data_IF_998821970790
#
_entry.id   IF_998821970790
#
_cell.length_a   1.000
_cell.length_b   1.000
_cell.length_c   1.000
_cell.angle_alpha   90.00
_cell.angle_beta   90.00
_cell.angle_gamma   90.00
#
_symmetry.space_group_name_H-M   'P 1'
#
loop_
_entity.id
_entity.type
_entity.pdbx_description
1 polymer ?
#
# COMPACT_ATOMS: atom_id res chain seq x y z
N UNK A 1 11.40 -80.08 7.78
CA UNK A 1 10.82 -80.24 6.34
C UNK A 1 10.29 -78.40 6.21
N UNK A 2 10.02 -78.32 4.82
CA UNK A 2 10.61 -76.87 4.47
C UNK A 2 9.50 -76.02 4.07
N UNK A 3 9.46 -74.84 4.89
CA UNK A 3 7.82 -73.88 4.50
C UNK A 3 7.99 -72.90 3.02
N UNK A 4 6.99 -73.55 2.56
CA UNK A 4 6.31 -73.17 0.97
C UNK A 4 6.39 -71.82 1.36
N UNK A 5 6.92 -70.83 0.37
CA UNK A 5 7.00 -69.29 0.38
C UNK A 5 5.54 -68.90 -0.25
N UNK A 6 4.82 -68.12 -0.11
CA UNK A 6 3.80 -67.20 -0.31
C UNK A 6 4.10 -66.04 -1.25
N UNK A 7 3.60 -66.26 -2.60
CA UNK A 7 4.35 -65.22 -3.58
C UNK A 7 3.79 -63.50 -3.32
N UNK A 8 4.72 -62.79 -2.73
CA UNK A 8 3.67 -61.32 -2.34
C UNK A 8 3.49 -60.79 -3.72
N UNK A 9 2.14 -60.82 -4.39
CA UNK A 9 1.84 -60.36 -5.82
C UNK A 9 1.79 -58.55 -5.60
N UNK A 10 2.72 -58.41 -6.19
CA UNK A 10 3.18 -56.70 -6.43
C UNK A 10 2.41 -55.93 -7.45
N UNK A 11 1.29 -55.44 -7.10
CA UNK A 11 0.40 -54.41 -7.95
C UNK A 11 1.31 -53.49 -8.39
N UNK A 12 1.59 -53.23 -9.50
CA UNK A 12 2.54 -52.55 -10.56
C UNK A 12 0.83 -51.63 -10.77
N UNK A 13 0.47 -50.55 -9.97
CA UNK A 13 -0.41 -49.43 -10.25
C UNK A 13 0.27 -48.46 -11.45
N UNK A 14 0.09 -49.31 -13.19
CA UNK A 14 0.19 -48.46 -14.21
C UNK A 14 -0.11 -46.97 -13.79
N UNK A 15 0.74 -45.94 -14.00
CA UNK A 15 0.68 -44.59 -13.98
C UNK A 15 0.09 -44.48 -15.50
N UNK A 16 -1.47 -43.92 -15.49
CA UNK A 16 -1.61 -43.39 -17.15
C UNK A 16 -0.46 -42.17 -17.65
N UNK A 17 -0.14 -43.33 -19.01
CA UNK A 17 0.26 -42.28 -19.77
C UNK A 17 -0.75 -40.78 -20.15
N UNK A 18 0.28 -39.87 -19.45
CA UNK A 18 -0.61 -38.41 -20.22
C UNK A 18 -0.17 -38.30 -21.93
N UNK A 19 -0.50 -37.99 -22.81
CA UNK A 19 0.16 -37.44 -24.28
C UNK A 19 0.59 -36.15 -24.19
N UNK A 20 1.79 -35.88 -24.56
CA UNK A 20 2.67 -34.96 -24.86
C UNK A 20 2.08 -34.83 -26.01
N UNK A 21 1.22 -33.02 -25.65
CA UNK A 21 0.44 -32.48 -27.27
C UNK A 21 2.42 -31.49 -27.02
N UNK A 22 2.90 -31.54 -28.04
CA UNK A 22 4.25 -31.31 -28.12
C UNK A 22 3.41 -29.75 -29.22
N UNK A 23 3.24 -28.77 -28.85
CA UNK A 23 2.24 -27.76 -29.37
C UNK A 23 4.09 -27.06 -30.07
N UNK A 24 4.12 -27.01 -31.47
CA UNK A 24 4.82 -26.12 -32.29
C UNK A 24 5.06 -24.68 -31.38
N UNK A 25 6.48 -24.32 -30.84
CA UNK A 25 6.70 -23.50 -30.50
C UNK A 25 7.13 -22.67 -32.01
N UNK A 26 6.28 -21.07 -31.96
CA UNK A 26 6.84 -20.56 -33.52
C UNK A 26 8.51 -19.83 -33.51
N UNK A 27 9.02 -20.51 -34.27
CA UNK A 27 10.28 -20.03 -34.67
C UNK A 27 9.94 -18.67 -35.29
N UNK A 28 10.37 -17.86 -34.19
CA UNK A 28 10.74 -16.33 -34.72
C UNK A 28 11.82 -16.22 -35.68
N UNK A 29 11.28 -16.31 -37.01
CA UNK A 29 12.35 -15.48 -38.29
C UNK A 29 12.89 -14.03 -37.48
N UNK A 30 13.79 -13.64 -37.70
CA UNK A 30 14.26 -12.13 -37.66
C UNK A 30 14.03 -11.57 -38.98
N UNK A 31 12.73 -11.00 -39.01
CA UNK A 31 12.65 -10.13 -40.30
C UNK A 31 13.03 -8.23 -39.73
N UNK A 32 14.02 -8.27 -40.29
CA UNK A 32 14.40 -6.46 -40.15
C UNK A 32 13.22 -5.58 -40.68
N UNK A 33 12.18 -5.28 -39.77
CA UNK A 33 11.55 -4.57 -40.79
C UNK A 33 11.97 -3.35 -40.46
N UNK A 34 11.76 -2.05 -41.49
CA UNK A 34 12.39 -0.85 -41.06
C UNK A 34 11.75 -0.31 -40.00
N UNK A 35 12.52 0.62 -39.42
CA UNK A 35 12.37 1.71 -38.12
C UNK A 35 11.02 2.27 -38.30
N UNK A 36 10.09 2.12 -37.67
CA UNK A 36 8.85 2.81 -37.19
C UNK A 36 9.07 4.04 -36.53
N UNK A 37 8.26 5.30 -37.03
CA UNK A 37 8.66 6.46 -36.40
C UNK A 37 9.35 6.32 -34.58
N UNK A 38 9.75 7.11 -34.31
CA UNK A 38 10.49 6.99 -32.88
C UNK A 38 9.33 7.56 -32.86
N UNK A 39 8.49 7.46 -31.88
CA UNK A 39 7.68 7.94 -30.84
C UNK A 39 8.73 8.50 -29.86
N UNK A 40 8.96 9.89 -29.76
CA UNK A 40 9.66 10.82 -29.23
C UNK A 40 8.77 10.26 -27.97
N UNK A 41 9.20 9.94 -26.91
CA UNK A 41 8.66 9.87 -25.75
C UNK A 41 8.55 11.19 -25.35
N UNK A 42 8.13 12.74 -25.03
CA UNK A 42 7.96 13.77 -25.31
C UNK A 42 8.38 13.50 -23.64
N UNK A 43 9.12 13.92 -22.95
CA UNK A 43 9.30 14.18 -21.56
C UNK A 43 7.61 14.62 -21.10
N UNK A 44 7.24 13.60 -20.17
CA UNK A 44 6.25 13.83 -19.56
C UNK A 44 6.90 15.00 -18.75
N UNK A 45 6.36 16.65 -18.23
CA UNK A 45 7.02 17.54 -18.32
C UNK A 45 8.02 17.20 -16.29
N UNK A 46 8.72 17.62 -15.92
CA UNK A 46 9.70 17.60 -14.36
C UNK A 46 8.89 17.94 -13.49
N UNK A 47 7.54 18.38 -13.70
CA UNK A 47 6.73 18.36 -12.76
C UNK A 47 5.92 16.97 -11.79
N UNK A 48 6.14 17.82 -10.21
CA UNK A 48 5.74 16.22 -9.36
C UNK A 48 4.06 16.62 -9.61
N UNK A 49 3.71 15.34 -10.00
CA UNK A 49 2.13 14.69 -10.41
C UNK A 49 0.91 15.17 -9.04
N UNK A 50 0.90 16.41 -9.41
CA UNK A 50 -0.69 16.50 -8.72
C UNK A 50 -1.15 15.48 -8.94
N UNK A 51 -1.93 14.60 -7.82
CA UNK A 51 -3.34 14.11 -8.04
C UNK A 51 -4.69 15.00 -8.05
N UNK A 52 -5.38 14.77 -9.45
CA UNK A 52 -7.00 15.23 -9.79
C UNK A 52 -7.54 14.87 -8.34
N UNK A 53 -7.58 15.90 -7.19
CA UNK A 53 -7.98 15.64 -5.81
C UNK A 53 -9.32 16.52 -5.95
N UNK A 54 -10.16 16.38 -5.13
CA UNK A 54 -11.29 17.27 -4.97
C UNK A 54 -11.23 18.37 -3.66
N UNK A 55 -9.83 18.97 -3.95
CA UNK A 55 -9.29 20.29 -2.82
C UNK A 55 -9.68 21.54 -3.39
N UNK A 56 -10.68 22.25 -3.05
CA UNK A 56 -10.60 23.81 -3.21
C UNK A 56 -9.62 24.53 -4.03
N UNK A 57 -9.60 25.08 -5.45
CA UNK A 57 -8.87 25.70 -5.93
C UNK A 57 -7.33 26.57 -5.22
N UNK A 58 -8.53 27.54 -4.53
CA UNK A 58 -7.67 28.47 -3.81
C UNK A 58 -6.59 27.67 -2.55
N UNK A 59 -6.72 26.30 -2.47
CA UNK A 59 -5.84 25.31 -1.58
C UNK A 59 -4.34 24.87 -2.27
N UNK A 60 -4.48 24.92 -3.84
CA UNK A 60 -3.53 24.36 -4.58
C UNK A 60 -2.03 24.81 -4.60
N UNK A 61 -1.85 25.92 -3.88
CA UNK A 61 -0.24 26.28 -3.49
C UNK A 61 -0.08 25.51 -2.61
N UNK A 62 -0.44 26.07 -1.18
CA UNK A 62 -0.21 24.61 -0.12
C UNK A 62 -0.36 23.14 -0.57
N UNK A 63 -0.91 22.81 -1.43
CA UNK A 63 -1.23 21.55 -1.59
C UNK A 63 0.29 20.86 -2.70
N UNK A 64 0.38 21.61 -3.17
CA UNK A 64 1.32 22.24 -4.28
C UNK A 64 3.09 22.23 -3.50
N UNK A 65 2.99 22.58 -2.60
CA UNK A 65 4.17 23.02 -1.75
C UNK A 65 4.16 22.10 -0.96
N UNK A 66 3.14 21.50 0.26
CA UNK A 66 3.03 20.28 0.90
C UNK A 66 3.68 18.89 -0.07
N UNK A 67 2.95 18.89 -1.17
CA UNK A 67 3.64 17.46 -2.14
C UNK A 67 5.40 17.51 -2.39
N UNK A 68 5.69 19.15 -2.81
CA UNK A 68 7.05 19.56 -3.09
C UNK A 68 8.17 18.54 -1.74
N UNK A 69 7.32 18.83 -0.71
CA UNK A 69 8.21 18.80 0.47
C UNK A 69 7.99 17.27 1.07
N UNK A 70 7.18 16.85 0.59
CA UNK A 70 6.87 15.07 1.22
C UNK A 70 8.11 14.55 -0.27
N UNK A 71 7.89 14.90 -1.79
CA UNK A 71 8.38 14.50 -2.54
C UNK A 71 9.89 14.55 -2.44
N UNK A 72 10.61 15.46 -1.87
CA UNK A 72 12.12 15.75 -1.27
C UNK A 72 12.34 14.75 0.19
N UNK A 73 11.13 15.16 1.27
CA UNK A 73 11.88 13.95 2.08
C UNK A 73 11.77 12.65 1.71
N UNK A 74 10.89 11.98 1.43
CA UNK A 74 10.89 10.68 0.83
C UNK A 74 11.80 10.00 -0.17
N UNK A 75 12.72 11.22 -1.12
CA UNK A 75 13.55 11.11 -1.95
C UNK A 75 14.93 11.11 -1.54
N UNK A 76 15.00 11.26 0.40
CA UNK A 76 15.89 11.14 0.48
C UNK A 76 16.78 10.18 1.39
N UNK A 77 18.57 9.82 1.22
CA UNK A 77 18.78 8.61 1.51
C UNK A 77 18.24 8.03 2.76
N UNK A 78 17.49 6.93 3.07
CA UNK A 78 17.38 6.15 4.22
C UNK A 78 16.34 5.86 4.09
N UNK A 79 14.64 5.97 3.18
CA UNK A 79 14.07 5.35 2.53
C UNK A 79 14.21 4.01 1.64
N UNK A 80 13.38 2.75 2.29
CA UNK A 80 13.20 1.69 1.34
C UNK A 80 12.63 1.88 -0.05
N UNK A 81 12.29 1.34 -0.89
CA UNK A 81 11.14 1.53 -2.23
C UNK A 81 10.03 0.91 -1.63
N UNK A 82 10.05 0.24 -0.21
CA UNK A 82 8.42 -0.04 0.06
C UNK A 82 7.89 1.01 0.58
N UNK A 83 8.73 1.96 1.48
CA UNK A 83 8.14 3.26 1.63
C UNK A 83 8.48 4.86 0.90
N UNK A 84 8.38 4.52 -0.73
CA UNK A 84 8.90 5.95 -1.30
C UNK A 84 8.03 6.65 -1.62
N UNK A 85 8.45 7.48 -2.67
CA UNK A 85 7.18 8.76 -3.01
C UNK A 85 5.99 7.77 -3.45
N UNK A 86 5.76 6.80 -4.57
CA UNK A 86 5.03 6.30 -4.91
C UNK A 86 4.55 5.35 -4.27
N UNK A 87 4.57 5.24 -2.69
CA UNK A 87 3.95 4.85 -1.71
C UNK A 87 2.61 5.94 -1.55
N UNK A 88 3.48 6.93 -1.20
CA UNK A 88 2.15 8.14 -0.89
C UNK A 88 1.11 8.60 -1.93
N UNK A 89 1.92 8.51 -3.39
CA UNK A 89 1.02 8.66 -4.26
C UNK A 89 -0.17 7.62 -4.08
N UNK A 90 -0.08 6.10 -4.16
CA UNK A 90 -0.64 5.43 -4.39
C UNK A 90 -1.68 5.36 -2.90
N UNK A 91 -1.11 5.84 -1.55
CA UNK A 91 -2.44 6.06 -0.34
C UNK A 91 -3.47 7.32 -0.86
N UNK A 92 -2.57 7.78 -1.13
CA UNK A 92 -3.97 9.85 -1.96
C UNK A 92 -4.44 9.17 -3.11
N UNK A 93 -4.50 8.43 -3.75
CA UNK A 93 -5.23 7.83 -5.02
C UNK A 93 -6.25 7.36 -4.35
N UNK A 94 -5.93 6.05 -3.16
CA UNK A 94 -6.76 5.34 -2.05
C UNK A 94 -7.59 6.02 -1.65
N UNK A 95 -7.35 7.07 -0.78
CA UNK A 95 -7.87 7.77 -0.30
C UNK A 95 -9.04 9.39 -0.45
N UNK A 96 -8.29 8.98 -2.02
CA UNK A 96 -9.77 9.59 -2.78
C UNK A 96 -10.83 8.84 -3.87
N UNK A 97 -10.16 7.62 -3.95
CA UNK A 97 -11.46 6.71 -4.19
C UNK A 97 -12.28 6.12 -3.34
N UNK A 98 -12.00 6.05 -1.64
CA UNK A 98 -12.65 5.86 -0.82
C UNK A 98 -13.85 7.05 -0.24
N UNK A 99 -13.28 8.39 -0.34
CA UNK A 99 -13.62 9.36 -0.16
C UNK A 99 -15.46 9.72 -1.40
N UNK A 100 -15.41 8.93 -2.64
CA UNK A 100 -15.80 9.08 -3.46
C UNK A 100 -16.79 8.52 -3.31
N UNK A 101 -16.55 7.07 -2.61
CA UNK A 101 -17.12 5.46 -2.31
C UNK A 101 -18.26 6.19 -0.94
N UNK A 102 -17.59 7.01 0.15
CA UNK A 102 -18.48 7.52 1.26
C UNK A 102 -19.14 8.47 0.95
N UNK A 103 -18.88 9.36 0.12
CA UNK A 103 -19.67 9.96 -0.29
C UNK A 103 -20.99 9.86 -1.21
N UNK A 104 -21.03 8.91 -2.17
CA UNK A 104 -22.26 8.33 -2.58
C UNK A 104 -22.99 7.47 -1.55
N UNK A 105 -22.26 6.84 -0.60
CA UNK A 105 -22.81 6.22 0.51
C UNK A 105 -23.69 6.97 1.36
N UNK A 106 -23.01 7.99 1.97
CA UNK A 106 -23.29 8.43 3.25
C UNK A 106 -23.11 10.37 3.23
N UNK A 107 -24.08 11.24 1.62
CA UNK A 107 -24.26 12.00 1.40
C UNK A 107 -24.01 13.12 2.42
N UNK A 108 -24.68 12.90 3.34
CA UNK A 108 -24.67 13.68 5.05
C UNK A 108 -23.57 13.95 5.69
N UNK A 109 -22.51 13.03 5.54
CA UNK A 109 -21.46 12.89 5.98
C UNK A 109 -20.53 13.78 5.30
N UNK A 110 -20.07 14.92 6.27
CA UNK A 110 -19.29 15.99 5.73
C UNK A 110 -17.58 15.32 6.35
N UNK A 111 -16.76 15.47 5.48
CA UNK A 111 -15.07 15.66 5.58
C UNK A 111 -14.66 16.80 5.22
N UNK A 112 -13.64 16.90 5.76
CA UNK A 112 -12.40 17.71 5.72
C UNK A 112 -11.99 17.90 4.49
N UNK A 113 -11.88 17.87 3.24
CA UNK A 113 -11.36 17.11 1.94
C UNK A 113 -9.84 17.69 2.54
N UNK A 114 -9.08 18.91 2.54
CA UNK A 114 -8.19 19.29 2.44
C UNK A 114 -7.38 18.80 3.98
N UNK A 115 -7.68 18.30 5.11
CA UNK A 115 -7.10 17.70 6.17
C UNK A 115 -6.89 16.55 5.76
N UNK A 116 -7.99 15.57 5.19
CA UNK A 116 -8.10 14.55 4.28
C UNK A 116 -6.65 14.17 3.53
N UNK A 117 -6.63 15.09 2.50
CA UNK A 117 -5.37 14.88 1.81
C UNK A 117 -4.23 15.28 1.93
N UNK A 118 -3.72 16.19 3.05
CA UNK A 118 -2.61 16.92 3.52
C UNK A 118 -1.86 15.92 4.45
N UNK A 119 -2.82 14.81 5.56
CA UNK A 119 -2.41 13.16 6.23
C UNK A 119 -2.45 12.88 5.27
N UNK A 120 -3.01 12.37 4.25
CA UNK A 120 -2.37 11.46 3.34
C UNK A 120 -0.86 11.50 2.93
N UNK A 121 -0.54 12.89 2.46
CA UNK A 121 0.35 13.16 2.16
C UNK A 121 1.56 12.98 2.98
N UNK A 122 1.20 13.64 4.22
CA UNK A 122 2.27 13.91 5.32
C UNK A 122 2.11 12.52 6.43
N UNK A 123 1.27 11.34 6.06
CA UNK A 123 1.15 10.26 7.48
C UNK A 123 2.51 9.45 7.71
N UNK A 124 3.37 9.31 7.06
CA UNK A 124 4.61 8.51 6.85
C UNK A 124 5.76 9.63 6.73
N UNK A 125 5.56 11.05 7.11
CA UNK A 125 6.56 11.93 7.74
C UNK A 125 6.77 11.74 9.25
N UNK A 126 7.90 11.98 9.17
CA UNK A 126 8.06 11.93 11.03
C UNK A 126 7.66 10.56 11.46
N UNK A 127 7.69 9.54 11.17
CA UNK A 127 7.81 8.08 11.78
C UNK A 127 9.01 7.98 12.26
N UNK A 128 8.71 7.47 13.46
CA UNK A 128 9.98 7.37 14.55
C UNK A 128 11.14 6.45 13.90
N UNK A 129 11.20 5.80 12.84
CA UNK A 129 12.24 4.62 12.44
C UNK A 129 13.13 5.58 11.49
N UNK A 130 12.77 7.28 11.40
CA UNK A 130 13.74 7.81 10.52
C UNK A 130 14.32 9.11 11.21
N UNK A 131 13.61 9.31 12.30
CA UNK A 131 13.65 11.27 12.59
C UNK A 131 14.86 10.77 13.71
N UNK A 132 16.06 12.23 13.56
CA UNK A 132 16.36 12.52 14.15
C UNK A 132 16.42 13.45 15.11
N UNK A 133 16.21 13.04 16.31
CA UNK A 133 16.57 13.30 17.85
C UNK A 133 16.03 14.83 18.15
N UNK A 134 15.36 15.33 17.34
CA UNK A 134 14.16 16.48 17.88
C UNK A 134 12.77 15.96 17.63
N UNK A 135 11.41 16.22 18.91
CA UNK A 135 10.28 15.53 19.18
C UNK A 135 9.89 15.74 17.87
N UNK A 136 9.37 14.36 17.74
CA UNK A 136 8.62 14.43 16.57
C UNK A 136 7.19 14.60 16.34
N UNK A 137 6.52 14.94 17.44
CA UNK A 137 5.54 15.08 17.66
C UNK A 137 4.84 16.37 17.11
N UNK A 138 5.84 17.64 17.09
CA UNK A 138 5.28 18.86 16.18
C UNK A 138 6.15 19.29 14.76
N UNK A 139 6.96 18.23 14.04
CA UNK A 139 7.13 18.17 12.50
C UNK A 139 6.02 18.47 11.48
N UNK A 140 4.99 17.59 11.77
CA UNK A 140 4.04 17.97 10.52
C UNK A 140 4.01 19.50 10.91
N UNK A 141 3.28 19.32 11.94
CA UNK A 141 2.41 21.50 12.51
C UNK A 141 3.71 22.26 12.15
N UNK A 142 4.88 22.33 12.28
CA UNK A 142 5.95 23.08 12.07
C UNK A 142 5.45 23.47 10.26
N UNK A 143 5.71 22.14 9.48
CA UNK A 143 5.85 22.46 7.93
C UNK A 143 4.96 22.97 7.26
N UNK A 144 3.47 22.57 7.95
CA UNK A 144 1.97 22.85 7.34
C UNK A 144 1.98 24.59 7.90
N UNK A 145 2.56 25.00 9.19
CA UNK A 145 2.21 26.64 9.76
C UNK A 145 3.47 27.45 8.17
N UNK A 146 4.80 26.69 8.14
CA UNK A 146 5.58 27.59 7.72
C UNK A 146 5.27 27.37 5.76
N UNK A 147 4.28 26.41 5.29
CA UNK A 147 3.47 26.88 4.07
C UNK A 147 2.28 27.26 4.01
N UNK A 148 1.98 28.04 4.80
CA UNK A 148 1.07 28.59 4.86
C UNK A 148 -0.62 28.28 5.77
N UNK A 149 -0.79 27.70 6.37
CA UNK A 149 -1.65 26.19 6.80
C UNK A 149 -1.77 27.16 7.88
N UNK A 150 -3.58 27.67 8.40
CA UNK A 150 -3.78 27.84 9.69
C UNK A 150 -3.59 26.69 11.35
N UNK A 151 -3.03 27.90 11.67
CA UNK A 151 -2.67 25.93 13.59
C UNK A 151 -3.81 25.56 13.51
N UNK A 152 -4.96 25.84 13.42
CA UNK A 152 -5.94 25.13 13.59
C UNK A 152 -6.03 23.69 12.39
N UNK A 153 -5.97 24.10 11.47
CA UNK A 153 -5.92 23.29 10.36
C UNK A 153 -4.45 22.26 10.50
N UNK A 154 -3.49 22.66 10.77
CA UNK A 154 -2.05 22.51 11.60
C UNK A 154 -2.15 20.97 12.41
N UNK A 155 -2.91 21.42 13.40
CA UNK A 155 -2.92 20.69 14.20
C UNK A 155 -3.81 19.98 14.19
N UNK A 156 -4.89 19.69 13.42
CA UNK A 156 -5.95 18.77 12.86
C UNK A 156 -5.04 17.52 12.04
N UNK A 157 -4.71 18.36 11.20
CA UNK A 157 -3.28 16.90 10.22
C UNK A 157 -2.80 16.44 10.78
N UNK A 158 -1.95 17.21 12.18
CA UNK A 158 -1.04 16.68 12.94
C UNK A 158 -1.75 15.88 13.67
N UNK A 159 -2.64 15.91 14.49
CA UNK A 159 -3.50 14.60 14.84
C UNK A 159 -4.00 13.39 14.26
N UNK A 160 -4.24 13.71 13.35
CA UNK A 160 -4.82 12.85 12.68
C UNK A 160 -3.62 11.68 11.87
N UNK A 161 -2.59 12.40 11.43
CA UNK A 161 -1.53 11.78 11.03
C UNK A 161 -0.95 10.96 12.81
N UNK A 162 -0.57 11.51 13.49
CA UNK A 162 -0.34 10.43 14.61
C UNK A 162 -0.93 9.34 14.92
N UNK A 163 -2.46 8.97 14.57
CA UNK A 163 -3.27 7.76 14.44
C UNK A 163 -3.24 7.11 13.02
N UNK A 164 -2.58 7.32 12.24
CA UNK A 164 -2.44 6.71 10.79
C UNK A 164 -1.82 5.15 10.97
N UNK A 165 -1.27 5.15 11.56
CA UNK A 165 0.30 3.51 11.84
C UNK A 165 -0.72 2.28 12.45
N UNK A 166 -0.81 1.41 11.32
CA UNK A 166 -1.17 0.05 12.12
C UNK A 166 -0.71 -0.02 13.76
N UNK A 167 0.50 0.04 14.02
CA UNK A 167 0.99 -0.21 15.29
C UNK A 167 0.49 0.78 16.26
N UNK A 168 0.03 1.96 16.04
CA UNK A 168 0.10 2.69 17.18
C UNK A 168 -1.89 2.89 17.03
N UNK A 169 -2.53 2.33 16.21
CA UNK A 169 -4.01 1.80 16.77
C UNK A 169 -3.83 0.17 17.38
N UNK A 170 -2.92 -0.37 17.30
CA UNK A 170 -2.63 -1.65 17.72
C UNK A 170 -2.77 -1.49 19.46
N UNK A 171 -2.03 -0.01 19.90
CA UNK A 171 -1.36 -0.48 21.21
C UNK A 171 -2.20 0.69 21.78
N UNK A 172 -2.82 1.53 21.04
CA UNK A 172 -3.59 2.34 21.22
C UNK A 172 -5.40 2.62 21.07
N UNK A 173 -6.07 1.56 20.77
CA UNK A 173 -7.41 1.47 20.58
C UNK A 173 -8.18 2.64 20.48
N UNK A 174 -8.30 2.73 21.62
CA UNK A 174 -9.27 3.46 22.63
C UNK A 174 -9.13 5.07 21.92
N UNK A 175 -7.75 5.80 22.27
CA UNK A 175 -7.17 6.98 21.58
C UNK A 175 -7.51 7.01 19.93
N UNK A 176 -7.45 6.09 19.33
CA UNK A 176 -7.61 5.98 17.79
C UNK A 176 -9.33 6.18 17.36
N UNK A 177 -10.34 5.57 18.50
CA UNK A 177 -12.08 5.85 18.24
C UNK A 177 -11.92 7.05 18.50
N UNK A 178 -11.63 7.55 19.87
CA UNK A 178 -11.98 8.94 20.03
C UNK A 178 -11.40 10.21 18.88
N UNK A 179 -10.46 9.89 17.82
CA UNK A 179 -9.81 10.89 17.44
C UNK A 179 -10.47 10.51 16.14
N UNK A 180 -10.88 8.97 15.35
CA UNK A 180 -11.83 8.87 14.24
C UNK A 180 -13.63 10.00 14.76
N UNK A 181 -13.83 9.66 16.03
CA UNK A 181 -15.24 10.24 16.03
C UNK A 181 -15.37 11.72 16.03
N UNK A 182 -14.04 12.36 16.58
CA UNK A 182 -13.72 13.91 15.66
C UNK A 182 -13.39 13.98 14.98
N UNK A 183 -12.31 12.89 14.20
CA UNK A 183 -12.20 13.88 12.66
C UNK A 183 -12.44 12.56 11.92
N UNK A 184 -13.56 12.20 11.15
CA UNK A 184 -13.51 10.67 10.25
C UNK A 184 -12.77 10.79 9.13
N UNK A 185 -11.91 11.93 8.69
CA UNK A 185 -10.77 11.42 7.62
C UNK A 185 -9.83 10.69 8.38
N UNK A 186 -9.51 10.58 9.37
CA UNK A 186 -8.71 9.16 9.84
C UNK A 186 -9.16 8.21 9.46
N UNK A 187 -10.41 7.60 9.82
CA UNK A 187 -11.17 6.36 9.02
C UNK A 187 -10.72 6.68 7.34
N UNK A 188 -10.51 7.28 6.37
CA UNK A 188 -10.48 7.17 5.14
C UNK A 188 -8.38 7.06 4.97
N UNK A 189 -7.64 7.66 6.01
CA UNK A 189 -6.40 7.85 5.63
C UNK A 189 -6.14 6.78 6.25
N UNK A 190 -6.47 6.10 7.07
CA UNK A 190 -6.29 4.87 7.23
C UNK A 190 -6.19 3.29 6.80
N UNK A 191 -7.74 3.49 6.09
CA UNK A 191 -7.92 2.70 4.84
C UNK A 191 -7.19 2.79 3.76
N UNK A 192 -6.77 3.83 2.92
CA UNK A 192 -6.16 4.33 2.50
C UNK A 192 -4.61 3.63 2.17
N UNK A 193 -4.00 3.88 3.81
CA UNK A 193 -2.26 2.99 3.52
C UNK A 193 -3.15 1.98 3.94
N UNK A 194 -3.85 1.37 4.62
CA UNK A 194 -3.73 -0.33 4.28
C UNK A 194 -4.25 -1.03 3.57
N UNK A 195 -5.18 -0.68 2.57
CA UNK A 195 -4.94 -0.99 1.25
C UNK A 195 -3.75 -1.06 0.51
N UNK A 196 -2.84 -0.08 0.70
CA UNK A 196 -1.27 -0.51 -0.18
C UNK A 196 -0.61 -1.27 0.46
N UNK A 197 -1.19 -2.08 1.69
CA UNK A 197 -0.19 -2.75 2.16
C UNK A 197 -0.90 -4.45 2.01
N UNK A 198 -2.10 -4.40 0.94
CA UNK A 198 -2.74 -5.45 0.67
C UNK A 198 -2.89 -5.58 -0.96
N UNK A 199 -3.59 -6.82 -1.78
CA UNK A 199 -2.91 -6.73 -3.01
C UNK A 199 -2.00 -7.33 -3.39
N UNK A 200 -2.23 -7.09 -4.53
CA UNK A 200 -1.09 -7.52 -5.57
C UNK A 200 0.77 -6.70 -5.40
N UNK A 201 0.32 -5.09 -4.93
CA UNK A 201 1.19 -3.90 -4.52
C UNK A 201 1.80 -4.54 -3.35
N UNK A 202 0.99 -5.19 -1.85
CA UNK A 202 1.14 -5.40 -0.91
C UNK A 202 1.71 -6.63 -0.86
N UNK A 203 1.57 -7.77 -1.58
CA UNK A 203 2.34 -8.66 -2.01
C UNK A 203 4.10 -7.97 -2.28
N UNK A 204 4.15 -7.71 -3.21
CA UNK A 204 5.58 -6.98 -3.71
C UNK A 204 6.09 -6.36 -2.64
N UNK A 205 5.43 -5.30 -1.92
CA UNK A 205 5.89 -4.31 -0.87
C UNK A 205 6.72 -4.79 0.08
N UNK A 206 5.86 -6.19 0.74
CA UNK A 206 6.40 -7.20 2.16
C UNK A 206 7.55 -8.06 1.42
N UNK A 207 7.57 -8.60 0.49
CA UNK A 207 8.53 -9.39 -0.06
C UNK A 207 9.85 -8.50 -0.25
N UNK A 208 9.55 -7.33 -0.92
CA UNK A 208 10.84 -5.70 -0.62
C UNK A 208 11.06 -5.50 0.28
N UNK A 209 10.45 -5.33 1.37
CA UNK A 209 10.89 -5.04 3.13
C UNK A 209 11.31 -6.08 3.54
N UNK A 210 10.85 -7.54 3.39
CA UNK A 210 11.53 -8.51 3.85
C UNK A 210 13.05 -8.80 3.53
N UNK A 211 13.25 -8.61 2.32
CA UNK A 211 14.40 -8.59 1.83
C UNK A 211 15.65 -7.39 2.05
N UNK A 212 15.24 -6.09 2.38
CA UNK A 212 15.86 -5.00 2.79
C UNK A 212 15.98 -4.85 4.18
N UNK A 213 15.16 -5.65 5.09
CA UNK A 213 15.15 -5.66 6.61
C UNK A 213 15.53 -6.63 6.86
N UNK A 214 15.66 -7.68 6.35
CA UNK A 214 16.25 -9.12 7.09
C UNK A 214 16.74 -10.29 5.83
N UNK A 215 18.19 -9.11 5.19
CA UNK A 215 18.72 -10.28 4.38
C UNK A 215 19.71 -11.30 5.34
N UNK A 216 19.54 -12.62 3.95
CA UNK A 216 19.59 -14.00 4.05
C UNK A 216 18.50 -14.69 5.03
N UNK A 217 17.20 -13.67 5.32
CA UNK A 217 15.97 -14.76 5.75
C UNK A 217 15.51 -15.64 4.80
N UNK A 218 14.90 -16.83 5.22
CA UNK A 218 13.91 -17.53 3.97
C UNK A 218 13.10 -16.43 3.67
N UNK A 219 12.45 -16.50 2.40
CA UNK A 219 11.47 -15.93 1.71
C UNK A 219 10.32 -16.60 2.52
N UNK A 220 10.01 -17.43 3.24
CA UNK A 220 8.84 -17.66 4.21
C UNK A 220 8.73 -16.71 5.27
N UNK A 221 9.51 -15.97 5.49
CA UNK A 221 9.44 -14.77 6.60
C UNK A 221 8.71 -14.04 5.98
N UNK A 222 8.07 -13.99 5.01
CA UNK A 222 7.38 -12.30 3.96
C UNK A 222 6.47 -13.37 4.24
N UNK A 223 5.77 -14.72 4.00
CA UNK A 223 4.67 -15.58 3.96
C UNK A 223 4.36 -15.23 5.46
N UNK A 224 4.76 -15.24 6.40
CA UNK A 224 4.58 -15.29 7.93
C UNK A 224 3.91 -14.31 8.78
N UNK A 225 4.38 -12.65 7.70
CA UNK A 225 4.18 -11.64 7.94
C UNK A 225 2.39 -11.50 7.40
N UNK A 226 1.93 -12.40 6.28
CA UNK A 226 0.95 -12.12 6.08
C UNK A 226 -0.10 -12.03 6.69
N UNK A 227 -0.28 -13.69 7.62
CA UNK A 227 -0.92 -13.94 8.79
C UNK A 227 -1.02 -13.03 10.22
N UNK A 228 0.81 -12.31 9.92
CA UNK A 228 0.53 -11.39 11.32
C UNK A 228 0.05 -10.10 10.97
N UNK A 229 -0.28 -9.69 9.83
CA UNK A 229 -0.65 -8.83 9.60
C UNK A 229 -1.61 -8.61 8.28
N UNK A 230 -0.98 -8.59 7.25
CA UNK A 230 -1.93 -8.71 5.98
C UNK A 230 -3.03 -8.78 5.84
N UNK A 231 -3.40 -10.06 6.34
CA UNK A 231 -4.36 -10.78 6.19
C UNK A 231 -5.72 -10.00 7.27
N UNK A 232 -5.17 -9.69 7.90
CA UNK A 232 -6.22 -9.02 9.15
C UNK A 232 -6.75 -7.65 9.14
N UNK A 233 -5.86 -7.08 7.81
CA UNK A 233 -6.31 -5.81 7.54
C UNK A 233 -7.31 -5.18 7.11
N UNK A 234 -8.22 -6.45 6.29
CA UNK A 234 -9.17 -5.99 5.44
C UNK A 234 -10.70 -6.06 7.20
N UNK A 235 -10.53 -6.94 7.80
CA UNK A 235 -11.10 -6.47 9.06
C UNK A 235 -11.16 -5.35 9.92
N UNK A 236 -10.06 -4.32 9.68
CA UNK A 236 -9.86 -3.19 10.39
C UNK A 236 -10.11 -1.98 10.25
N UNK A 237 -10.33 -1.97 8.43
CA UNK A 237 -10.89 -1.12 7.96
C UNK A 237 -12.07 -0.19 8.48
N UNK A 238 -12.53 0.98 8.32
CA UNK A 238 -13.23 1.97 8.88
C UNK A 238 -14.38 2.46 8.39
N UNK A 239 -14.29 2.15 6.81
CA UNK A 239 -15.14 3.21 6.04
C UNK A 239 -15.57 1.47 5.43
N UNK A 240 -17.22 2.46 4.62
CA UNK A 240 -17.56 0.72 4.18
C UNK A 240 -16.78 0.80 2.29
N UNK A 241 -16.63 1.93 1.89
CA UNK A 241 -15.64 1.79 0.67
C UNK A 241 -14.30 1.31 0.99
N UNK A 242 -13.37 1.51 2.04
CA UNK A 242 -12.48 1.02 2.12
C UNK A 242 -12.46 -0.93 2.87
N UNK A 243 -13.27 -1.01 3.41
CA UNK A 243 -14.10 -2.75 3.93
C UNK A 243 -13.99 -3.16 2.08
N UNK A 244 -15.05 -2.40 1.52
CA UNK A 244 -15.24 -3.22 -0.04
C UNK A 244 -13.81 -3.27 -0.99
N UNK A 245 -12.68 -2.47 -0.85
CA UNK A 245 -11.78 -2.43 -1.59
C UNK A 245 -10.68 -3.78 -1.19
N UNK A 246 -10.94 -3.63 -0.06
CA UNK A 246 -10.30 -4.30 0.86
C UNK A 246 -10.44 -6.08 0.72
N UNK A 247 -11.56 -6.57 0.59
CA UNK A 247 -12.08 -7.76 -0.15
C UNK A 247 -11.62 -8.17 -1.44
N UNK A 248 -11.63 -7.49 -2.25
CA UNK A 248 -11.08 -8.02 -3.53
C UNK A 248 -9.32 -7.67 -3.48
N UNK A 249 -8.55 -6.79 -2.57
CA UNK A 249 -7.25 -7.26 -2.55
C UNK A 249 -6.69 -8.43 -1.61
N UNK A 250 -7.35 -8.69 -0.47
CA UNK A 250 -7.38 -9.62 0.30
C UNK A 250 -7.32 -10.64 -0.22
N UNK A 251 -8.40 -11.38 -1.34
CA UNK A 251 -8.80 -12.36 -1.79
C UNK A 251 -7.00 -12.30 -2.47
N UNK A 252 -6.15 -11.60 -3.55
CA UNK A 252 -5.07 -11.69 -4.11
C UNK A 252 -4.01 -11.69 -2.93
N UNK A 253 -3.99 -11.56 -1.36
CA UNK A 253 -3.00 -12.05 -0.27
C UNK A 253 -3.09 -13.87 0.26
N UNK A 254 -4.38 -13.90 -0.21
CA UNK A 254 -4.77 -15.48 0.07
C UNK A 254 -4.29 -16.30 -0.58
N UNK A 255 -4.91 -16.17 -1.57
CA UNK A 255 -4.66 -16.81 -3.18
C UNK A 255 -3.16 -16.60 -3.22
N UNK A 256 -2.23 -15.80 -3.71
CA UNK A 256 -1.10 -15.61 -3.30
C UNK A 256 0.00 -16.57 -2.09
N UNK A 257 -0.45 -16.50 -0.73
CA UNK A 257 -0.44 -17.21 -0.35
C UNK A 257 -0.37 -18.94 0.02
N UNK A 258 -1.50 -19.12 -0.15
CA UNK A 258 -1.66 -21.04 -0.96
C UNK A 258 -1.19 -21.27 -1.83
N UNK A 259 -0.63 -20.65 -3.21
CA UNK A 259 0.45 -20.72 -4.14
C UNK A 259 1.96 -20.71 -3.67
N UNK A 260 2.24 -20.03 -3.08
CA UNK A 260 3.12 -20.03 -2.46
C UNK A 260 3.80 -21.20 -1.75
N UNK A 261 2.81 -21.65 -0.71
CA UNK A 261 3.07 -23.40 -0.23
C UNK A 261 2.62 -24.50 -0.69
N UNK A 262 2.46 -24.05 -1.79
CA UNK A 262 2.42 -25.76 -2.97
C UNK A 262 3.78 -25.75 -3.29
#
# INVERSE_FOLDING_TARGET
>A
MPKTPVAILTTRLLRPQIPTLSLPFPRYHHHLSTPSPKRTFTKMTDSIPLHILPIPTEHNDLVRSVNTFVHGYMSSPGHDSSHDYQHILRVVSNANRILALEKAAHPEKEYDVLALFLAAFLHDVGDHKYASSETPESQISTILLANGCSSTLATRVQTVVKHVSYSHEVKNPESVRSVLDQYPELGIVQDADRLDAIGAVGVARCFTFSGAKRPGEPMMRAIEHFEEKLMKLGGMMKTGGGRELAERRGKVVEEFRERFLE
#
